data_IF_843670087016
#
_entry.id   IF_843670087016
#
_cell.length_a   1.000
_cell.length_b   1.000
_cell.length_c   1.000
_cell.angle_alpha   90.00
_cell.angle_beta   90.00
_cell.angle_gamma   90.00
#
_symmetry.space_group_name_H-M   'P 1'
#
loop_
_entity.id
_entity.type
_entity.pdbx_description
1 polymer ?
#
# COMPACT_ATOMS: atom_id res chain seq x y z
N UNK A 1 -8.46 -5.39 -14.55
CA UNK A 1 -8.78 -4.29 -14.84
C UNK A 1 -7.20 -3.09 -14.68
N UNK A 2 -7.66 -2.11 -15.70
CA UNK A 2 -6.20 -1.41 -15.51
C UNK A 2 -6.62 0.03 -15.16
N UNK A 3 -5.16 0.81 -14.10
CA UNK A 3 -5.26 2.03 -14.08
C UNK A 3 -3.97 2.27 -14.38
N UNK A 4 -4.16 3.58 -15.26
CA UNK A 4 -2.51 4.43 -15.38
C UNK A 4 -2.66 5.76 -15.09
N UNK A 5 -1.41 5.98 -14.23
CA UNK A 5 -1.53 7.77 -13.92
C UNK A 5 0.23 8.26 -14.98
N UNK A 6 0.34 9.60 -14.73
CA UNK A 6 1.40 10.37 -15.16
C UNK A 6 2.76 9.91 -14.50
N UNK A 7 2.43 8.76 -13.57
CA UNK A 7 3.83 8.73 -12.73
C UNK A 7 3.66 8.71 -11.71
N UNK A 8 4.41 7.88 -11.00
CA UNK A 8 4.55 8.14 -8.91
C UNK A 8 5.10 9.93 -8.70
N UNK A 9 4.39 10.41 -8.07
CA UNK A 9 4.75 11.79 -7.58
C UNK A 9 4.31 13.00 -8.41
N UNK A 10 3.24 12.03 -9.40
CA UNK A 10 2.48 13.25 -10.49
C UNK A 10 0.88 13.07 -10.43
N UNK A 11 0.58 11.91 -10.22
CA UNK A 11 -1.00 11.26 -9.67
C UNK A 11 -1.24 11.10 -8.75
N UNK A 12 -1.86 11.59 -7.49
CA UNK A 12 -2.24 10.92 -6.72
C UNK A 12 -3.78 10.65 -6.39
N UNK A 13 -3.83 9.48 -5.30
CA UNK A 13 -5.23 9.44 -5.24
C UNK A 13 -5.44 9.44 -3.52
N UNK A 14 -6.05 11.01 -2.51
CA UNK A 14 -5.72 10.51 -1.34
C UNK A 14 -6.86 10.84 -0.50
N UNK A 15 -6.88 10.36 0.43
CA UNK A 15 -7.61 10.52 1.36
C UNK A 15 -7.23 10.79 2.86
N UNK A 16 -8.55 10.97 3.96
CA UNK A 16 -7.76 11.15 4.82
C UNK A 16 -8.85 10.99 6.13
N UNK A 17 -8.98 9.67 6.28
CA UNK A 17 -9.69 8.46 6.90
C UNK A 17 -9.33 7.59 7.48
N UNK A 18 -9.17 7.57 9.32
CA UNK A 18 -8.96 6.65 10.32
C UNK A 18 -10.34 5.97 10.92
N UNK A 19 -9.69 4.78 10.95
CA UNK A 19 -11.13 3.79 11.81
C UNK A 19 -9.98 2.40 12.33
N UNK A 20 -10.60 1.87 13.29
CA UNK A 20 -10.20 1.25 13.69
C UNK A 20 -10.28 -0.10 12.85
N UNK A 21 -11.29 -0.18 11.59
CA UNK A 21 -10.94 -1.07 10.87
C UNK A 21 -10.62 -0.52 9.86
N UNK A 22 -9.04 -1.25 9.18
CA UNK A 22 -8.31 -1.24 8.16
C UNK A 22 -9.46 -1.30 7.06
N UNK A 23 -10.31 -1.89 6.69
CA UNK A 23 -10.81 -2.18 5.90
C UNK A 23 -11.54 -0.46 5.08
N UNK A 24 -12.31 -0.01 6.39
CA UNK A 24 -13.01 1.40 6.34
C UNK A 24 -12.17 2.43 6.05
N UNK A 25 -10.77 2.52 6.86
CA UNK A 25 -9.45 3.48 6.68
C UNK A 25 -8.94 3.50 5.36
N UNK A 26 -9.83 2.63 4.60
CA UNK A 26 -8.41 2.57 3.08
C UNK A 26 -8.38 3.91 2.40
N UNK A 27 -8.16 4.35 1.51
CA UNK A 27 -7.89 5.67 0.52
C UNK A 27 -7.95 4.47 -0.58
N UNK A 28 -7.72 3.72 -0.61
CA UNK A 28 -8.02 2.91 -2.26
C UNK A 28 -8.21 1.36 -1.82
N UNK A 29 -9.20 0.66 -2.71
CA UNK A 29 -9.40 -0.95 -1.91
C UNK A 29 -9.43 -1.49 -3.86
N UNK A 30 -8.77 -2.73 -3.76
CA UNK A 30 -8.49 -3.59 -4.73
C UNK A 30 -9.18 -5.09 -4.91
N UNK A 31 -10.40 -5.34 -5.16
CA UNK A 31 -10.66 -6.53 -5.02
C UNK A 31 -11.09 -7.71 -6.42
N UNK A 32 -10.83 -7.07 -7.17
CA UNK A 32 -11.01 -7.27 -8.99
C UNK A 32 -9.97 -7.87 -9.39
N UNK A 33 -10.00 -9.18 -9.49
CA UNK A 33 -8.92 -9.84 -10.03
C UNK A 33 -8.62 -9.40 -11.37
N UNK A 34 -6.53 -10.14 -11.35
CA UNK A 34 -5.81 -9.23 -12.71
C UNK A 34 -6.07 -7.89 -12.45
N UNK A 35 -5.74 -7.27 -11.90
CA UNK A 35 -5.83 -6.01 -11.81
C UNK A 35 -4.69 -5.29 -11.75
N UNK A 36 -4.37 -3.94 -12.58
CA UNK A 36 -2.62 -3.52 -12.71
C UNK A 36 -3.11 -1.89 -12.64
N UNK A 37 -2.40 -1.49 -12.16
CA UNK A 37 -2.09 -0.03 -11.87
C UNK A 37 -0.45 0.18 -12.25
N UNK A 38 -0.21 1.13 -12.56
CA UNK A 38 1.14 1.75 -13.55
C UNK A 38 0.89 3.25 -12.95
N UNK A 39 2.06 4.21 -12.57
CA UNK A 39 2.63 5.01 -12.27
C UNK A 39 1.41 6.14 -11.09
N UNK A 40 0.82 5.54 -10.40
CA UNK A 40 -0.41 6.06 -9.81
C UNK A 40 0.43 5.94 -8.00
N UNK A 41 0.27 7.20 -7.33
CA UNK A 41 0.26 7.13 -5.79
C UNK A 41 -1.02 7.61 -5.12
N UNK A 42 -0.63 6.55 -3.91
CA UNK A 42 -1.94 6.45 -2.76
C UNK A 42 -1.48 6.97 -1.43
N UNK A 43 -2.53 7.82 -0.88
CA UNK A 43 -1.85 8.55 -0.12
C UNK A 43 -3.45 8.42 1.13
N UNK A 44 -3.05 8.31 2.29
CA UNK A 44 -3.48 8.16 3.51
C UNK A 44 -3.53 9.54 4.15
N UNK A 45 -3.86 10.44 4.29
CA UNK A 45 -3.16 12.00 5.26
C UNK A 45 -4.11 11.64 6.73
N UNK A 46 -5.13 10.74 7.08
CA UNK A 46 -4.86 11.01 8.81
C UNK A 46 -4.28 10.94 9.34
N UNK A 47 -4.72 11.53 10.39
CA UNK A 47 -3.98 11.85 11.78
C UNK A 47 -3.88 10.57 12.59
N UNK A 48 -2.59 9.95 12.76
CA UNK A 48 -2.92 8.70 13.73
C UNK A 48 -1.66 8.69 15.00
N UNK A 49 -2.14 8.60 16.09
CA UNK A 49 -1.37 8.58 17.13
C UNK A 49 -1.51 10.26 18.13
N UNK A 50 -2.99 10.35 18.15
CA UNK A 50 -3.48 11.28 19.18
C UNK A 50 -3.90 10.46 20.51
N UNK A 51 -3.61 10.66 21.43
CA UNK A 51 -4.05 9.86 22.74
C UNK A 51 -5.43 9.85 22.43
N UNK A 52 -6.54 10.26 22.24
CA UNK A 52 -7.77 9.56 22.10
C UNK A 52 -8.13 8.69 20.73
N UNK A 53 -7.25 8.53 19.78
CA UNK A 53 -7.47 8.03 18.48
C UNK A 53 -6.43 6.67 18.55
N UNK A 54 -5.91 6.50 19.39
CA UNK A 54 -4.87 5.45 19.61
C UNK A 54 -5.16 4.08 19.06
N UNK A 55 -6.10 3.62 18.63
CA UNK A 55 -6.04 2.33 18.23
C UNK A 55 -6.65 2.35 16.75
N UNK A 56 -6.60 3.67 15.85
CA UNK A 56 -7.19 3.42 14.55
C UNK A 56 -6.14 3.52 13.51
N UNK A 57 -6.31 2.98 12.54
CA UNK A 57 -5.46 2.58 10.96
C UNK A 57 -5.30 3.67 10.34
N UNK A 58 -4.58 3.70 9.29
CA UNK A 58 -4.73 4.98 7.85
C UNK A 58 -4.53 4.25 7.48
N UNK A 59 -5.44 3.19 6.67
CA UNK A 59 -4.57 2.07 5.07
C UNK A 59 -4.36 3.32 4.18
N UNK A 60 -3.23 3.29 2.91
CA UNK A 60 -3.45 3.98 1.82
C UNK A 60 -3.92 3.08 1.04
N UNK A 61 -3.64 1.43 1.20
CA UNK A 61 -4.77 0.72 -0.14
C UNK A 61 -4.55 -0.84 0.72
N UNK A 62 -5.67 -1.22 0.35
CA UNK A 62 -6.37 -2.26 0.50
C UNK A 62 -5.89 -3.46 -0.65
N UNK A 63 -5.27 -4.62 -0.54
CA UNK A 63 -5.44 -5.02 -1.67
C UNK A 63 -5.74 -6.46 -1.77
N UNK A 64 -6.89 -7.05 -1.91
CA UNK A 64 -7.60 -8.24 -1.35
C UNK A 64 -7.97 -9.02 -3.08
N UNK A 65 -7.02 -9.12 -4.19
CA UNK A 65 -7.25 -9.39 -5.33
C UNK A 65 -6.16 -10.40 -5.78
N UNK A 66 -6.62 -11.70 -6.47
CA UNK A 66 -5.83 -12.43 -7.33
C UNK A 66 -5.08 -12.03 -8.73
N UNK A 67 -4.43 -12.41 -8.79
CA UNK A 67 -3.03 -11.70 -9.80
C UNK A 67 -2.98 -9.96 -9.53
N UNK A 68 -2.62 -8.76 -8.83
CA UNK A 68 -3.20 -7.81 -9.14
C UNK A 68 -1.30 -7.26 -9.10
N UNK A 69 -1.14 -6.47 -10.10
CA UNK A 69 0.36 -5.79 -9.81
C UNK A 69 0.02 -4.38 -10.04
N UNK A 70 1.57 -4.22 -9.54
CA UNK A 70 1.81 -2.03 -9.36
C UNK A 70 2.99 -2.43 -10.08
N UNK A 71 3.01 -1.47 -10.77
CA UNK A 71 4.15 -0.45 -11.29
C UNK A 71 4.63 0.45 -11.16
N UNK A 72 5.54 0.56 -10.74
CA UNK A 72 6.05 2.80 -10.38
C UNK A 72 5.45 2.93 -9.45
N UNK A 73 4.34 2.49 -8.87
CA UNK A 73 3.71 3.07 -7.98
C UNK A 73 3.90 3.73 -6.73
N UNK A 74 3.45 4.54 -5.88
CA UNK A 74 3.76 4.97 -4.40
C UNK A 74 2.13 4.84 -3.53
N UNK A 75 2.85 4.45 -2.34
CA UNK A 75 2.00 4.25 -1.11
C UNK A 75 2.52 5.10 -0.23
N UNK A 76 1.66 5.70 0.74
CA UNK A 76 1.76 6.92 1.67
C UNK A 76 0.93 6.71 3.03
N UNK A 77 1.50 6.72 4.07
CA UNK A 77 0.69 6.85 5.23
C UNK A 77 1.54 6.77 6.56
N UNK A 78 1.09 7.07 7.90
CA UNK A 78 1.51 6.76 8.80
C UNK A 78 1.42 5.62 9.64
N UNK A 79 0.20 4.62 9.32
CA UNK A 79 0.16 3.98 10.30
C UNK A 79 -0.95 3.04 9.30
N UNK A 80 -0.19 1.75 9.36
CA UNK A 80 -0.90 0.74 8.42
C UNK A 80 -0.76 1.04 6.68
N UNK A 81 0.10 1.59 6.39
CA UNK A 81 0.17 1.79 4.98
C UNK A 81 -0.67 1.06 3.84
N UNK A 82 0.12 -0.37 3.68
CA UNK A 82 -0.16 -1.19 2.65
C UNK A 82 -0.74 -2.55 3.26
N UNK A 83 -2.12 -2.73 3.06
CA UNK A 83 -2.71 -4.05 3.71
C UNK A 83 -3.01 -5.02 2.66
N UNK A 84 -2.00 -5.81 2.90
CA UNK A 84 -1.97 -7.04 1.93
C UNK A 84 -2.90 -8.01 2.11
N UNK A 85 -4.07 -8.14 1.96
CA UNK A 85 -5.26 -8.81 2.60
C UNK A 85 -5.21 -10.13 2.26
N UNK A 86 -5.31 -10.48 1.12
CA UNK A 86 -5.63 -11.52 0.27
C UNK A 86 -5.32 -11.78 -1.23
N UNK A 87 -4.55 -12.93 -2.23
CA UNK A 87 -4.62 -13.18 -3.22
C UNK A 87 -2.80 -13.47 -3.42
N UNK A 88 -2.42 -13.03 -4.68
CA UNK A 88 -1.05 -12.92 -5.00
C UNK A 88 -0.79 -11.71 -6.33
N UNK A 89 0.04 -10.61 -5.42
CA UNK A 89 0.17 -9.69 -5.67
C UNK A 89 1.81 -9.81 -6.28
N UNK A 90 2.21 -8.39 -7.11
CA UNK A 90 3.17 -7.72 -7.41
C UNK A 90 3.53 -6.45 -7.40
N UNK A 91 4.92 -6.10 -6.85
CA UNK A 91 4.89 -4.84 -6.85
C UNK A 91 6.21 -4.51 -7.22
N UNK A 92 6.25 -3.86 -8.85
CA UNK A 92 7.71 -3.24 -9.28
C UNK A 92 7.81 -2.42 -9.30
N UNK A 93 9.25 -1.63 -8.96
CA UNK A 93 9.62 -0.25 -8.68
C UNK A 93 8.67 0.90 -8.27
N UNK A 94 8.54 -0.10 -6.74
CA UNK A 94 6.92 0.55 -6.18
C UNK A 94 7.56 1.36 -5.35
N UNK A 95 7.41 2.51 -4.19
CA UNK A 95 7.32 2.98 -3.17
C UNK A 95 6.72 2.64 -2.02
N UNK A 96 7.05 2.34 -0.85
CA UNK A 96 5.93 2.46 -0.06
C UNK A 96 6.56 3.16 1.55
N UNK A 97 6.31 4.08 2.00
CA UNK A 97 6.03 4.45 2.96
C UNK A 97 5.22 5.10 4.19
N UNK A 98 6.17 4.46 5.34
CA UNK A 98 5.06 4.58 7.03
C UNK A 98 6.07 4.40 7.93
N UNK A 99 4.77 4.66 8.87
CA UNK A 99 6.16 4.47 10.37
C UNK A 99 5.77 3.38 11.12
N UNK A 100 4.32 2.56 11.17
CA UNK A 100 3.74 1.37 11.76
C UNK A 100 3.58 0.72 10.62
N UNK A 101 3.84 -1.05 11.10
CA UNK A 101 3.12 -2.12 10.45
C UNK A 101 2.90 -1.25 8.95
N UNK A 102 3.88 -0.81 8.38
CA UNK A 102 3.77 -0.27 6.82
C UNK A 102 3.25 -1.06 5.71
N UNK A 103 3.24 -2.39 5.65
CA UNK A 103 3.11 -3.60 4.82
C UNK A 103 2.54 -4.91 5.91
N UNK A 104 1.21 -5.07 5.83
CA UNK A 104 0.83 -6.54 6.64
C UNK A 104 -0.39 -6.97 5.77
N UNK A 105 -0.93 -8.21 6.57
CA UNK A 105 -1.93 -9.03 5.67
C UNK A 105 -1.37 -10.60 5.51
N UNK A 106 -1.96 -11.45 4.48
CA UNK A 106 -1.99 -12.80 4.35
C UNK A 106 -1.55 -13.10 3.09
N UNK A 107 -1.65 -11.69 2.29
CA UNK A 107 -1.36 -11.72 0.79
C UNK A 107 0.16 -12.73 0.94
N UNK A 108 0.53 -12.84 -0.63
CA UNK A 108 1.55 -13.57 -1.73
C UNK A 108 1.97 -12.34 -2.24
N UNK A 109 3.14 -11.58 -1.47
CA UNK A 109 3.41 -10.88 -2.61
C UNK A 109 4.88 -10.51 -2.66
N UNK A 110 4.94 -10.16 -4.00
CA UNK A 110 6.96 -10.35 -4.59
C UNK A 110 6.83 -8.66 -4.16
N UNK A 111 8.02 -7.96 -4.09
CA UNK A 111 8.54 -6.93 -4.13
C UNK A 111 9.85 -6.47 -4.93
N UNK A 112 9.50 -6.44 -6.47
CA UNK A 112 10.77 -6.00 -7.03
C UNK A 112 11.34 -4.56 -7.04
N UNK A 113 12.57 -4.85 -6.67
CA UNK A 113 13.23 -3.45 -6.95
C UNK A 113 13.99 -3.04 -8.10
N UNK A 114 13.48 -2.40 -8.72
CA UNK A 114 14.17 -1.46 -10.82
C UNK A 114 15.90 -0.77 -9.70
N UNK A 115 16.65 -1.52 -10.60
CA UNK A 115 17.70 -0.66 -9.98
C UNK A 115 18.52 0.35 -10.39
N UNK A 116 17.07 0.99 -11.35
CA UNK A 116 17.30 2.91 -11.07
C UNK A 116 17.17 3.85 -10.04
N UNK A 117 17.88 4.04 -9.31
CA UNK A 117 17.82 4.85 -8.44
C UNK A 117 17.83 4.15 -7.32
N UNK A 118 18.50 3.86 -5.74
CA UNK A 118 18.56 3.87 -4.05
C UNK A 118 18.71 2.42 -4.13
N UNK A 119 19.55 2.31 -3.51
CA UNK A 119 19.93 1.02 -2.63
C UNK A 119 18.54 -0.09 -2.46
N UNK A 120 18.39 -0.70 -3.06
CA UNK A 120 17.75 -1.93 -2.95
C UNK A 120 17.83 -3.00 -1.43
N UNK A 121 17.46 -2.87 -0.62
CA UNK A 121 16.97 -4.64 0.04
C UNK A 121 16.19 -4.65 -0.39
N UNK A 122 16.18 -6.19 -0.65
CA UNK A 122 14.84 -7.00 -1.31
C UNK A 122 14.93 -7.06 0.44
N UNK A 123 13.46 -6.76 0.09
CA UNK A 123 12.67 -6.94 1.40
C UNK A 123 11.99 -8.02 1.26
N UNK A 124 12.19 -9.45 1.25
CA UNK A 124 11.63 -10.53 1.90
C UNK A 124 10.55 -9.71 3.14
N UNK A 125 9.50 -9.84 3.30
CA UNK A 125 8.61 -9.12 4.27
C UNK A 125 8.44 -10.80 4.50
N UNK A 126 9.16 -11.73 5.35
CA UNK A 126 8.60 -12.76 5.87
C UNK A 126 8.53 -12.40 7.21
N UNK A 127 7.67 -12.59 8.17
CA UNK A 127 7.54 -12.04 9.08
C UNK A 127 6.83 -10.83 9.78
N UNK A 128 5.80 -10.54 9.90
CA UNK A 128 4.87 -9.60 10.72
C UNK A 128 5.91 -10.32 11.98
N UNK A 129 6.68 -9.32 12.45
CA UNK A 129 7.05 -9.27 13.83
C UNK A 129 6.37 -8.53 15.01
N UNK A 130 5.56 -9.94 15.42
CA UNK A 130 4.46 -9.93 16.99
C UNK A 130 3.76 -8.41 16.67
#
# INVERSE_FOLDING_TARGET
MRKRGNGKGKTFIVWSQSSPDGFESATFRVESPNFVAYGISFKNEAATGIVDISHNQSVAAVVGADKAAFYQCAFYSSYNTLFDYKGRHYYEGCYIQGSIDFIFGRGQSIFEVSPFGSFGFILEITFALF
#
